data_IF_231740834145
#
_entry.id   IF_231740834145
#
_cell.length_a   1.000
_cell.length_b   1.000
_cell.length_c   1.000
_cell.angle_alpha   90.00
_cell.angle_beta   90.00
_cell.angle_gamma   90.00
#
_symmetry.space_group_name_H-M   'P 1'
#
loop_
_entity.id
_entity.type
_entity.pdbx_description
1 polymer ?
#
# COMPACT_ATOMS: atom_id res chain seq x y z
N UNK A 1 -8.63 -14.91 79.41
CA UNK A 1 -8.51 -14.89 77.74
C UNK A 1 -7.46 -15.04 77.36
N UNK A 2 -6.16 -15.25 77.79
CA UNK A 2 -4.66 -15.24 77.45
C UNK A 2 -3.91 -16.66 76.74
N UNK A 3 -4.77 -18.12 76.90
CA UNK A 3 -4.22 -19.16 76.46
C UNK A 3 -5.01 -19.48 75.61
N UNK A 4 -5.30 -19.00 74.34
CA UNK A 4 -5.92 -19.83 73.06
C UNK A 4 -5.24 -18.86 71.72
N UNK A 5 -3.94 -18.67 72.01
CA UNK A 5 -3.06 -17.99 70.86
C UNK A 5 -2.15 -18.62 70.11
N UNK A 6 -1.64 -19.74 70.43
CA UNK A 6 -0.85 -20.46 70.24
C UNK A 6 -0.62 -22.18 70.31
N UNK A 7 -1.16 -22.27 69.24
CA UNK A 7 -1.47 -23.40 68.04
C UNK A 7 -2.28 -23.57 67.62
N UNK A 8 -2.34 -23.67 66.10
CA UNK A 8 -3.18 -24.49 65.43
C UNK A 8 -2.61 -22.92 63.66
N UNK A 9 -1.85 -23.42 63.20
CA UNK A 9 -2.10 -22.96 61.72
C UNK A 9 -3.31 -23.42 60.96
N UNK A 10 -4.78 -22.73 61.81
CA UNK A 10 -5.56 -23.23 60.17
C UNK A 10 -5.57 -22.11 58.97
N UNK A 11 -5.29 -22.98 58.28
CA UNK A 11 -5.95 -22.32 56.56
C UNK A 11 -7.27 -21.77 56.36
N UNK A 12 -7.58 -20.64 56.17
CA UNK A 12 -8.70 -19.82 56.10
C UNK A 12 -8.85 -19.62 54.64
N UNK A 13 -9.45 -20.23 53.72
CA UNK A 13 -9.58 -19.92 52.63
C UNK A 13 -10.57 -18.54 52.07
N UNK A 14 -10.51 -17.66 52.26
CA UNK A 14 -11.85 -16.55 51.92
C UNK A 14 -12.12 -16.77 50.25
N UNK A 15 -13.37 -16.22 50.37
CA UNK A 15 -14.13 -16.55 48.91
C UNK A 15 -14.89 -15.12 49.48
N UNK A 16 -14.11 -13.78 48.78
CA UNK A 16 -15.15 -12.79 47.94
C UNK A 16 -15.83 -12.78 47.04
N UNK A 17 -17.30 -13.13 47.14
CA UNK A 17 -17.98 -12.38 46.03
C UNK A 17 -18.58 -11.21 45.73
N UNK A 18 -18.00 -10.72 44.85
CA UNK A 18 -18.17 -8.97 44.51
C UNK A 18 -19.80 -8.98 43.93
N UNK A 19 -20.62 -8.60 44.66
CA UNK A 19 -22.41 -8.48 43.96
C UNK A 19 -22.48 -7.26 43.12
N UNK A 20 -23.01 -7.07 42.19
CA UNK A 20 -23.50 -6.26 41.15
C UNK A 20 -23.87 -4.82 41.73
N UNK A 21 -23.46 -3.91 41.26
CA UNK A 21 -23.74 -2.45 41.90
C UNK A 21 -24.39 -1.90 41.28
N UNK A 22 -25.52 -1.58 41.76
CA UNK A 22 -26.56 -0.53 41.09
C UNK A 22 -26.52 0.89 41.56
N UNK A 23 -26.07 1.52 41.23
CA UNK A 23 -26.10 3.45 41.46
C UNK A 23 -27.36 4.19 41.65
N UNK A 24 -27.69 3.77 42.58
CA UNK A 24 -29.37 4.64 42.80
C UNK A 24 -29.48 4.99 44.13
N UNK A 25 -28.00 5.43 44.80
CA UNK A 25 -28.81 5.82 46.63
C UNK A 25 -26.97 6.73 46.94
N UNK A 26 -27.92 7.73 47.45
CA UNK A 26 -26.55 8.37 49.05
C UNK A 26 -25.82 8.00 49.99
N UNK A 27 -25.98 6.92 49.93
CA UNK A 27 -25.43 6.18 51.24
C UNK A 27 -24.64 4.46 50.74
N UNK A 28 -23.29 4.06 50.37
CA UNK A 28 -22.62 3.09 50.39
C UNK A 28 -22.73 2.50 51.59
N UNK A 29 -23.10 1.20 51.87
CA UNK A 29 -22.99 0.31 53.04
C UNK A 29 -22.43 -1.31 52.19
N UNK A 30 -20.90 -1.04 52.61
CA UNK A 30 -20.29 -2.25 52.29
C UNK A 30 -20.36 -3.58 53.63
N UNK A 31 -21.57 -4.44 53.40
CA UNK A 31 -21.56 -5.34 54.32
C UNK A 31 -20.74 -6.45 53.85
N UNK A 32 -19.60 -6.78 55.05
CA UNK A 32 -18.87 -8.06 54.41
C UNK A 32 -19.22 -9.44 55.44
N UNK A 33 -19.91 -10.07 54.93
CA UNK A 33 -19.65 -11.02 55.66
C UNK A 33 -19.21 -11.84 56.16
N UNK A 34 -18.21 -12.32 57.09
CA UNK A 34 -17.77 -13.45 57.03
C UNK A 34 -18.47 -15.10 57.98
N UNK A 35 -18.45 -15.62 57.45
CA UNK A 35 -18.57 -17.18 57.80
C UNK A 35 -17.67 -17.64 58.06
N UNK A 36 -17.70 -17.97 59.32
CA UNK A 36 -16.83 -18.86 60.08
C UNK A 36 -17.12 -20.58 60.51
N UNK A 37 -16.38 -21.26 59.50
CA UNK A 37 -16.84 -22.92 59.48
C UNK A 37 -15.49 -23.44 60.51
N UNK A 38 -16.37 -24.02 61.49
CA UNK A 38 -15.31 -24.44 62.39
C UNK A 38 -15.83 -26.01 62.17
N UNK A 39 -14.57 -26.69 61.62
CA UNK A 39 -15.17 -28.17 61.50
C UNK A 39 -14.52 -28.96 63.00
N UNK A 40 -15.43 -29.47 64.46
CA UNK A 40 -15.20 -29.82 65.33
C UNK A 40 -15.54 -31.57 65.25
N UNK A 41 -15.76 -32.67 65.86
CA UNK A 41 -16.21 -33.85 66.03
C UNK A 41 -17.54 -33.95 65.71
N UNK A 42 -17.94 -34.88 65.18
CA UNK A 42 -19.51 -34.93 65.38
C UNK A 42 -20.23 -34.70 66.92
N UNK A 43 -21.26 -33.84 67.05
CA UNK A 43 -21.82 -34.48 68.02
C UNK A 43 -22.56 -32.46 69.00
N UNK A 44 -22.15 -31.66 68.36
CA UNK A 44 -22.57 -30.58 69.26
C UNK A 44 -23.65 -29.18 68.20
N UNK A 45 -24.39 -29.10 68.81
CA UNK A 45 -25.52 -27.91 67.41
C UNK A 45 -24.55 -26.41 66.61
N UNK A 46 -24.85 -26.11 66.36
CA UNK A 46 -24.35 -24.79 65.64
C UNK A 46 -25.30 -23.79 65.99
N UNK A 47 -24.37 -23.23 66.38
CA UNK A 47 -24.99 -21.81 67.26
C UNK A 47 -23.95 -20.77 66.25
N UNK A 48 -24.90 -20.38 64.77
CA UNK A 48 -24.92 -19.12 64.45
C UNK A 48 -24.69 -17.36 64.81
N UNK A 49 -23.86 -17.11 65.35
CA UNK A 49 -23.15 -15.74 65.36
C UNK A 49 -22.77 -14.69 64.42
N UNK A 50 -23.97 -14.10 63.62
CA UNK A 50 -23.55 -13.22 62.86
C UNK A 50 -23.04 -12.00 63.51
N UNK A 51 -21.77 -11.13 63.55
CA UNK A 51 -21.62 -10.49 63.76
C UNK A 51 -21.44 -9.10 62.54
N UNK A 52 -22.42 -8.24 63.11
CA UNK A 52 -22.40 -7.03 61.74
C UNK A 52 -21.61 -5.84 62.19
N UNK A 53 -20.67 -5.46 61.69
CA UNK A 53 -19.68 -4.39 61.97
C UNK A 53 -20.16 -3.56 60.78
N UNK A 54 -21.14 -2.17 61.75
CA UNK A 54 -21.48 -0.99 60.78
C UNK A 54 -20.46 -0.21 61.09
N UNK A 55 -19.38 0.14 59.61
CA UNK A 55 -18.62 0.89 59.81
C UNK A 55 -19.23 2.39 59.24
N UNK A 56 -19.56 3.28 59.59
CA UNK A 56 -19.99 4.54 59.39
C UNK A 56 -18.83 5.48 59.34
N UNK A 57 -18.16 5.57 57.79
CA UNK A 57 -17.46 6.60 57.72
C UNK A 57 -18.11 7.69 57.31
N UNK A 58 -18.26 8.79 57.65
CA UNK A 58 -18.82 10.51 57.66
C UNK A 58 -17.53 10.71 56.33
N UNK A 59 -17.35 10.54 55.53
CA UNK A 59 -16.72 11.25 54.18
C UNK A 59 -16.82 12.42 54.22
N UNK A 60 -16.28 13.91 55.32
CA UNK A 60 -16.86 15.73 54.17
C UNK A 60 -17.26 15.05 53.31
N UNK A 61 -17.83 15.41 52.44
CA UNK A 61 -18.19 15.72 50.72
C UNK A 61 -17.31 17.21 50.58
N UNK A 62 -16.25 17.18 50.25
CA UNK A 62 -15.45 18.36 49.78
C UNK A 62 -15.72 18.61 48.49
N UNK A 63 -16.74 19.39 47.99
CA UNK A 63 -17.11 20.06 46.55
C UNK A 63 -16.30 20.83 46.17
N UNK A 64 -14.94 20.41 46.36
CA UNK A 64 -13.96 21.55 45.52
C UNK A 64 -12.82 20.62 44.60
N UNK A 65 -13.38 19.38 43.90
CA UNK A 65 -12.68 18.59 43.25
C UNK A 65 -13.76 18.68 41.59
N UNK A 66 -14.52 19.24 41.23
CA UNK A 66 -15.17 19.33 40.10
C UNK A 66 -14.69 20.36 38.86
N UNK A 67 -14.13 21.16 39.17
CA UNK A 67 -13.37 21.91 38.33
C UNK A 67 -12.28 21.88 37.49
N UNK A 68 -10.92 21.03 38.82
CA UNK A 68 -9.97 20.10 38.16
C UNK A 68 -9.75 18.69 37.36
N UNK A 69 -10.88 17.97 37.56
CA UNK A 69 -11.43 16.91 36.59
C UNK A 69 -11.86 17.14 35.11
N UNK A 70 -12.44 18.27 35.18
CA UNK A 70 -12.70 18.95 33.92
C UNK A 70 -11.66 19.14 33.03
N UNK A 71 -10.43 19.79 33.41
CA UNK A 71 -9.44 20.37 32.80
C UNK A 71 -8.33 19.27 32.20
N UNK A 72 -7.66 17.79 33.47
CA UNK A 72 -7.54 17.05 33.04
C UNK A 72 -7.94 16.28 31.68
N UNK A 73 -9.34 16.36 31.66
CA UNK A 73 -10.58 15.44 31.16
C UNK A 73 -10.31 15.92 29.44
N UNK A 74 -10.21 17.21 29.55
CA UNK A 74 -10.34 18.02 27.92
C UNK A 74 -9.05 18.19 27.57
N UNK A 75 -7.49 18.14 28.32
CA UNK A 75 -6.27 17.61 27.95
C UNK A 75 -5.93 16.30 27.24
N UNK A 76 -6.74 15.37 28.32
CA UNK A 76 -6.32 13.83 27.88
C UNK A 76 -6.79 13.48 26.19
N UNK A 77 -8.08 14.69 26.25
CA UNK A 77 -8.99 14.44 25.44
C UNK A 77 -8.08 15.13 23.65
N UNK A 78 -7.66 16.14 24.23
CA UNK A 78 -6.83 17.13 23.44
C UNK A 78 -5.23 15.90 22.51
N UNK A 79 -4.63 15.63 23.48
CA UNK A 79 -3.64 14.71 23.25
C UNK A 79 -4.21 14.05 22.61
N UNK A 80 -4.96 13.00 22.89
CA UNK A 80 -5.30 11.88 22.19
C UNK A 80 -5.77 11.93 21.34
N UNK A 81 -6.99 13.17 20.61
CA UNK A 81 -6.95 13.10 19.22
C UNK A 81 -5.70 13.85 18.41
N UNK A 82 -4.78 14.44 19.09
CA UNK A 82 -3.17 15.18 17.86
C UNK A 82 -2.42 13.58 17.86
N UNK A 83 -2.38 13.02 19.10
CA UNK A 83 -1.96 11.76 18.79
C UNK A 83 -2.58 10.42 17.50
N UNK A 84 -3.85 10.82 17.39
CA UNK A 84 -4.27 9.86 16.89
C UNK A 84 -4.19 10.23 15.54
N UNK A 85 -4.18 11.73 15.20
CA UNK A 85 -3.87 12.75 13.68
C UNK A 85 -2.72 12.45 13.13
N UNK A 86 -1.63 12.49 14.42
CA UNK A 86 -0.11 12.28 14.09
C UNK A 86 0.39 11.03 13.55
N UNK A 87 -0.79 10.21 13.46
CA UNK A 87 -0.61 8.57 13.73
C UNK A 87 -0.98 8.73 12.33
N UNK A 88 -2.34 9.27 11.48
CA UNK A 88 -2.96 9.25 10.53
C UNK A 88 -1.90 9.67 9.37
N UNK A 89 -1.16 11.12 10.10
CA UNK A 89 -0.54 11.40 8.98
C UNK A 89 0.76 10.80 8.71
N UNK A 90 1.26 10.11 9.79
CA UNK A 90 2.46 9.20 9.54
C UNK A 90 2.25 8.16 8.53
N UNK A 91 0.96 7.19 8.85
CA UNK A 91 0.02 6.29 7.56
C UNK A 91 0.72 7.06 6.41
N UNK A 92 0.25 8.48 6.27
CA UNK A 92 -0.15 8.46 4.82
C UNK A 92 1.19 9.13 4.42
N UNK A 93 1.70 9.87 5.00
CA UNK A 93 3.22 9.69 5.04
C UNK A 93 4.58 8.34 4.36
N UNK A 94 3.94 7.30 5.20
CA UNK A 94 4.81 6.37 4.83
C UNK A 94 4.16 5.99 3.32
N UNK A 95 2.95 6.13 3.22
CA UNK A 95 2.34 5.47 2.29
C UNK A 95 2.71 6.32 1.35
N UNK A 96 2.94 7.27 0.94
CA UNK A 96 3.43 8.79 0.03
C UNK A 96 4.82 8.02 -0.23
N UNK A 97 5.58 7.47 0.08
CA UNK A 97 7.44 6.71 0.21
C UNK A 97 6.65 5.72 -0.75
N UNK A 98 5.48 4.60 -0.42
CA UNK A 98 5.62 3.60 -0.91
C UNK A 98 5.23 3.93 -2.64
N UNK A 99 4.11 4.87 -2.38
CA UNK A 99 3.68 5.05 -3.65
C UNK A 99 4.91 5.80 -4.66
N UNK A 100 5.80 6.58 -4.24
CA UNK A 100 6.72 6.61 -4.90
C UNK A 100 7.23 5.61 -5.22
N UNK A 101 7.70 4.60 -4.59
CA UNK A 101 8.59 3.18 -4.94
C UNK A 101 8.15 2.52 -6.41
N UNK A 102 6.57 1.96 -5.62
CA UNK A 102 5.92 1.08 -6.21
C UNK A 102 4.38 1.61 -7.09
N UNK A 103 3.66 2.64 -6.06
CA UNK A 103 2.10 2.84 -6.30
C UNK A 103 1.83 3.50 -7.86
N UNK A 104 3.00 4.40 -8.70
CA UNK A 104 2.80 5.09 -9.50
C UNK A 104 2.75 3.75 -10.78
N UNK A 105 3.26 2.91 -10.46
CA UNK A 105 3.52 1.80 -11.63
C UNK A 105 2.16 1.20 -11.86
N UNK A 106 0.93 0.88 -10.88
CA UNK A 106 -0.22 0.62 -11.08
C UNK A 106 -1.16 1.60 -11.76
N UNK A 107 -0.70 3.06 -12.13
CA UNK A 107 -1.33 3.83 -12.89
C UNK A 107 -0.56 3.95 -14.42
N UNK A 108 0.23 3.53 -14.38
CA UNK A 108 0.99 3.93 -16.20
C UNK A 108 0.58 3.01 -16.94
N UNK A 109 -0.52 2.26 -16.50
CA UNK A 109 -1.25 1.87 -17.91
C UNK A 109 -2.10 2.35 -18.55
N UNK A 110 -2.76 3.09 -17.34
CA UNK A 110 -4.13 4.25 -17.77
C UNK A 110 -3.66 5.40 -18.16
N UNK A 111 -2.43 6.12 -17.76
CA UNK A 111 -1.63 7.23 -18.26
C UNK A 111 -1.45 6.88 -20.08
N UNK A 112 -0.49 5.65 -19.70
CA UNK A 112 0.17 5.82 -21.39
C UNK A 112 -1.07 5.10 -21.87
N UNK A 113 -2.12 4.31 -21.90
CA UNK A 113 -3.41 3.96 -22.83
C UNK A 113 -4.43 5.49 -23.42
N UNK A 114 -3.70 6.68 -22.08
CA UNK A 114 -4.65 8.18 -22.13
C UNK A 114 -3.71 8.69 -23.18
N UNK A 115 -2.36 8.77 -22.74
CA UNK A 115 -1.48 9.29 -24.04
C UNK A 115 -1.55 8.71 -25.51
N UNK A 116 -1.82 7.44 -25.56
CA UNK A 116 -1.76 6.69 -26.92
C UNK A 116 -3.22 7.17 -27.46
N UNK A 117 -4.22 7.39 -27.26
CA UNK A 117 -5.17 8.27 -27.62
C UNK A 117 -5.52 9.90 -27.85
N UNK A 118 -3.91 10.44 -27.01
CA UNK A 118 -3.77 11.93 -27.07
C UNK A 118 -3.16 12.04 -28.85
N UNK A 119 -2.23 11.02 -28.86
CA UNK A 119 -0.59 10.97 -29.53
C UNK A 119 -1.54 10.61 -30.76
N UNK A 120 -0.84 11.42 -32.18
CA UNK A 120 -0.89 10.60 -33.28
C UNK A 120 -0.48 9.12 -33.91
N UNK A 121 0.72 8.60 -32.82
CA UNK A 121 1.17 7.48 -33.25
C UNK A 121 -0.23 6.60 -32.56
N UNK A 122 -0.65 5.70 -33.44
CA UNK A 122 -1.18 4.98 -33.01
C UNK A 122 -0.35 3.20 -33.00
N UNK A 123 0.04 2.54 -31.88
CA UNK A 123 0.68 1.49 -31.71
C UNK A 123 -0.14 0.32 -31.65
N UNK A 124 -0.02 -0.38 -33.36
CA UNK A 124 -1.13 -1.35 -33.04
C UNK A 124 -1.31 -2.51 -32.49
N UNK A 125 -1.98 -3.36 -32.46
CA UNK A 125 -2.34 -4.89 -31.69
C UNK A 125 -1.35 -6.13 -32.44
N UNK A 126 -0.66 -6.60 -31.79
CA UNK A 126 -0.19 -7.60 -32.33
C UNK A 126 -1.27 -8.82 -33.15
N UNK A 127 -1.30 -9.37 -34.22
CA UNK A 127 -1.86 -10.38 -34.50
C UNK A 127 -2.20 -11.45 -33.13
N UNK A 128 -3.40 -11.57 -32.37
CA UNK A 128 -3.63 -12.20 -31.28
C UNK A 128 -3.49 -14.23 -31.96
N UNK A 129 -3.35 -14.91 -30.94
CA UNK A 129 -2.81 -16.53 -30.98
C UNK A 129 -1.75 -16.80 -32.34
N UNK A 130 -0.91 -15.74 -32.83
CA UNK A 130 -0.14 -16.12 -33.73
C UNK A 130 1.81 -15.65 -32.88
N UNK A 131 2.38 -16.99 -33.08
CA UNK A 131 4.05 -16.19 -32.94
C UNK A 131 4.90 -15.90 -34.09
N UNK A 132 4.79 -14.38 -33.78
CA UNK A 132 5.67 -14.11 -34.70
C UNK A 132 7.20 -14.90 -35.24
N UNK A 133 7.47 -14.91 -36.53
CA UNK A 133 9.02 -15.01 -36.39
C UNK A 133 10.06 -14.34 -36.68
N UNK A 134 10.83 -14.27 -35.79
CA UNK A 134 11.87 -12.98 -35.78
C UNK A 134 12.69 -13.40 -36.68
N UNK A 135 13.08 -11.93 -37.82
CA UNK A 135 13.87 -12.02 -38.97
C UNK A 135 15.01 -11.13 -38.37
N UNK A 136 16.00 -12.19 -39.15
CA UNK A 136 17.69 -11.41 -39.15
C UNK A 136 18.20 -10.65 -40.08
N UNK A 137 17.46 -10.25 -41.07
CA UNK A 137 17.46 -9.18 -42.16
C UNK A 137 18.16 -7.60 -41.52
N UNK A 138 18.07 -6.98 -42.13
CA UNK A 138 18.14 -5.56 -41.79
C UNK A 138 16.65 -5.02 -41.75
N UNK A 139 16.28 -4.65 -40.19
CA UNK A 139 14.78 -3.90 -40.03
C UNK A 139 14.67 -2.80 -40.83
N UNK A 140 12.99 -2.57 -40.96
CA UNK A 140 12.48 -1.13 -41.25
C UNK A 140 12.80 -0.07 -40.03
N UNK A 141 13.06 0.80 -40.46
CA UNK A 141 13.50 2.48 -39.42
C UNK A 141 11.96 3.02 -39.17
N UNK A 142 11.38 3.39 -38.75
CA UNK A 142 10.15 4.13 -38.89
C UNK A 142 10.81 5.08 -38.41
N UNK A 143 9.87 6.26 -38.57
CA UNK A 143 9.93 7.85 -38.67
C UNK A 143 10.38 8.40 -37.69
N UNK A 144 11.27 9.39 -36.81
CA UNK A 144 11.11 9.74 -35.60
C UNK A 144 10.13 10.36 -35.15
N UNK A 145 9.65 9.90 -34.02
CA UNK A 145 8.16 10.88 -33.02
C UNK A 145 8.93 12.35 -33.16
N UNK A 146 7.88 12.79 -32.99
CA UNK A 146 7.70 14.22 -32.14
C UNK A 146 8.36 14.41 -30.83
N UNK A 147 8.61 15.35 -30.52
CA UNK A 147 9.38 15.77 -28.86
C UNK A 147 8.09 15.56 -27.99
N UNK A 148 8.05 14.44 -27.14
CA UNK A 148 7.32 14.19 -25.96
C UNK A 148 6.41 13.30 -26.66
N UNK A 149 6.46 12.70 -27.59
CA UNK A 149 4.96 11.61 -28.25
C UNK A 149 5.67 10.43 -27.88
N UNK A 150 4.61 9.68 -27.44
CA UNK A 150 4.77 8.14 -26.82
C UNK A 150 4.69 7.34 -28.25
N UNK A 151 5.76 6.53 -28.17
CA UNK A 151 5.76 5.74 -30.17
C UNK A 151 6.53 4.77 -29.73
N UNK A 152 7.02 4.07 -28.36
CA UNK A 152 7.01 2.51 -28.25
C UNK A 152 7.27 2.05 -27.06
N UNK A 153 7.57 1.02 -26.48
CA UNK A 153 6.91 0.34 -25.15
C UNK A 153 8.66 -0.55 -25.14
N UNK A 154 9.01 -0.13 -23.70
CA UNK A 154 10.25 -1.40 -23.50
C UNK A 154 9.51 -2.59 -22.59
N UNK A 155 9.62 -4.01 -23.12
CA UNK A 155 9.52 -5.18 -22.78
C UNK A 155 10.68 -5.84 -22.52
N UNK A 156 10.55 -6.71 -21.09
CA UNK A 156 11.38 -7.51 -20.69
C UNK A 156 10.72 -9.11 -20.28
N UNK A 157 10.64 -9.52 -20.64
CA UNK A 157 9.79 -11.30 -20.60
C UNK A 157 10.92 -11.66 -19.32
N UNK A 158 11.90 -11.12 -18.83
CA UNK A 158 12.02 -12.23 -17.90
C UNK A 158 11.65 -11.32 -16.48
N UNK A 159 11.24 -10.17 -16.49
CA UNK A 159 10.86 -9.36 -15.17
C UNK A 159 9.29 -9.65 -15.30
N UNK A 160 8.79 -9.96 -16.27
CA UNK A 160 7.49 -10.07 -16.31
C UNK A 160 6.67 -9.98 -18.27
N UNK A 161 5.74 -10.73 -18.13
CA UNK A 161 5.30 -10.98 -19.53
C UNK A 161 4.49 -9.75 -19.93
N UNK A 162 3.87 -9.23 -18.75
CA UNK A 162 3.04 -7.94 -18.75
C UNK A 162 3.71 -6.30 -18.30
N UNK A 163 5.14 -6.85 -18.37
CA UNK A 163 5.64 -5.37 -18.28
C UNK A 163 6.09 -4.89 -19.57
N UNK A 164 5.27 -3.70 -19.21
CA UNK A 164 5.53 -2.68 -20.63
C UNK A 164 5.62 -1.32 -20.30
N UNK A 165 6.94 -1.31 -20.56
CA UNK A 165 6.92 0.35 -20.23
C UNK A 165 6.65 1.40 -20.82
N UNK A 166 6.02 2.36 -21.06
CA UNK A 166 6.12 3.07 -22.93
C UNK A 166 6.94 3.94 -22.82
N UNK A 167 7.31 4.25 -23.61
CA UNK A 167 8.57 5.42 -24.39
C UNK A 167 8.16 6.14 -24.81
N UNK A 168 8.63 7.58 -24.49
CA UNK A 168 8.18 8.75 -25.24
C UNK A 168 9.36 9.37 -25.72
N UNK A 169 9.84 10.51 -26.70
CA UNK A 169 10.50 10.98 -27.32
C UNK A 169 10.94 12.32 -26.56
N UNK A 170 12.44 12.39 -26.21
CA UNK A 170 13.35 13.00 -25.10
C UNK A 170 13.25 12.90 -23.82
N UNK A 171 14.04 13.01 -23.37
CA UNK A 171 14.75 12.89 -21.66
C UNK A 171 14.58 14.11 -21.00
N UNK A 172 13.93 14.91 -20.96
CA UNK A 172 13.58 16.09 -20.38
C UNK A 172 12.78 15.50 -19.14
N UNK A 173 12.81 16.45 -18.01
CA UNK A 173 12.33 15.53 -16.99
C UNK A 173 10.76 16.02 -16.89
N UNK A 174 10.09 17.00 -17.83
CA UNK A 174 8.91 16.83 -18.29
C UNK A 174 8.44 15.38 -18.76
N UNK A 175 9.03 14.88 -19.67
CA UNK A 175 8.66 13.75 -20.15
C UNK A 175 9.07 12.53 -19.24
N UNK A 176 9.87 12.44 -18.62
CA UNK A 176 10.39 11.53 -17.56
C UNK A 176 9.32 11.11 -16.50
N UNK A 177 8.78 12.49 -15.86
CA UNK A 177 7.85 12.50 -14.76
C UNK A 177 6.14 12.07 -15.24
N UNK A 178 6.31 11.32 -16.23
CA UNK A 178 4.96 10.96 -17.41
C UNK A 178 5.23 9.31 -16.83
N UNK A 179 6.09 8.87 -16.47
CA UNK A 179 6.13 7.36 -15.83
C UNK A 179 6.55 6.76 -16.77
N UNK A 180 7.76 6.42 -17.32
CA UNK A 180 8.32 5.58 -18.09
C UNK A 180 10.22 6.22 -18.76
N UNK A 181 9.75 5.45 -19.85
CA UNK A 181 11.12 5.80 -20.81
C UNK A 181 11.10 6.67 -21.82
N UNK A 182 12.37 8.26 -21.61
CA UNK A 182 12.53 8.71 -22.28
C UNK A 182 13.88 8.18 -23.65
N UNK A 183 13.13 7.97 -24.38
CA UNK A 183 14.28 8.11 -25.75
C UNK A 183 15.13 9.45 -26.03
N UNK A 184 16.60 9.34 -25.77
CA UNK A 184 17.66 10.32 -26.38
C UNK A 184 17.28 10.44 -27.62
N UNK A 185 16.73 11.87 -27.94
CA UNK A 185 16.46 11.89 -29.35
C UNK A 185 17.39 12.29 -30.15
N UNK A 186 19.09 12.42 -29.87
CA UNK A 186 19.99 12.33 -30.65
C UNK A 186 20.64 10.87 -30.88
N UNK A 187 20.21 9.86 -30.20
CA UNK A 187 20.64 8.93 -30.92
C UNK A 187 19.86 8.09 -31.57
N UNK A 188 20.43 6.50 -31.93
CA UNK A 188 19.77 5.91 -32.97
C UNK A 188 17.74 5.13 -32.81
N UNK A 189 17.32 5.40 -33.93
CA UNK A 189 15.72 5.01 -33.91
C UNK A 189 15.90 3.11 -32.97
N UNK A 190 14.95 2.91 -33.06
CA UNK A 190 14.95 1.01 -32.67
C UNK A 190 15.52 0.64 -34.26
N UNK A 191 16.07 -0.53 -34.25
CA UNK A 191 16.75 -1.12 -35.44
C UNK A 191 17.90 -0.62 -36.23
N UNK A 192 17.99 1.18 -36.03
CA UNK A 192 18.86 1.76 -36.65
C UNK A 192 20.41 1.58 -36.35
N UNK A 193 21.08 1.95 -37.11
CA UNK A 193 22.58 1.70 -36.98
C UNK A 193 22.70 2.27 -35.76
N UNK A 194 24.26 2.73 -35.17
CA UNK A 194 23.98 3.05 -34.22
C UNK A 194 23.35 2.57 -32.40
N UNK A 195 23.66 3.57 -31.91
CA UNK A 195 23.01 2.83 -30.10
C UNK A 195 21.63 3.93 -29.93
N UNK A 196 20.51 2.58 -29.62
CA UNK A 196 19.02 3.13 -29.37
C UNK A 196 19.29 3.77 -27.68
N UNK A 197 19.07 4.78 -27.44
CA UNK A 197 19.21 4.72 -25.84
C UNK A 197 18.42 5.59 -25.15
N UNK A 198 18.02 4.71 -24.15
CA UNK A 198 16.55 5.35 -23.02
C UNK A 198 17.16 5.57 -21.88
N UNK A 199 16.44 6.72 -21.09
CA UNK A 199 16.43 6.81 -19.78
C UNK A 199 15.47 6.75 -19.06
N UNK A 200 15.05 6.25 -17.85
CA UNK A 200 13.95 5.96 -16.81
C UNK A 200 14.18 6.41 -15.17
N UNK A 201 13.28 6.54 -14.55
CA UNK A 201 13.34 6.90 -13.29
C UNK A 201 13.77 5.42 -12.55
N UNK A 202 14.63 5.68 -11.42
CA UNK A 202 15.40 4.21 -10.54
C UNK A 202 14.05 3.58 -9.75
N UNK A 203 12.81 4.18 -10.05
CA UNK A 203 11.42 3.21 -9.25
C UNK A 203 11.16 1.97 -9.25
N UNK A 204 10.96 1.20 -9.07
CA UNK A 204 10.18 -0.23 -9.55
C UNK A 204 9.35 -0.41 -10.16
N UNK A 205 8.38 0.66 -10.85
CA UNK A 205 7.83 1.13 -11.52
C UNK A 205 8.03 1.49 -12.57
N UNK A 206 9.33 1.85 -12.63
CA UNK A 206 9.97 2.09 -14.07
C UNK A 206 11.15 1.55 -14.45
N UNK A 207 12.47 1.80 -14.06
CA UNK A 207 13.88 1.06 -14.57
C UNK A 207 14.97 0.67 -13.88
N UNK A 208 14.15 0.89 -12.24
CA UNK A 208 15.10 0.32 -11.23
C UNK A 208 15.71 -1.17 -11.43
N UNK A 209 14.88 -1.87 -12.40
CA UNK A 209 14.84 -3.56 -12.39
C UNK A 209 15.94 -3.94 -13.52
N UNK A 210 16.72 -2.77 -14.32
CA UNK A 210 17.96 -3.02 -15.35
C UNK A 210 19.01 -3.69 -14.62
N UNK A 211 19.13 -3.70 -13.11
CA UNK A 211 19.77 -4.15 -12.79
C UNK A 211 20.31 -5.43 -12.22
N UNK A 212 19.11 -6.42 -12.71
CA UNK A 212 18.85 -7.29 -12.80
C UNK A 212 19.33 -7.96 -14.33
N UNK A 213 18.82 -7.35 -15.27
CA UNK A 213 19.35 -8.21 -16.53
C UNK A 213 20.56 -8.71 -16.23
N UNK A 214 21.03 -9.74 -17.75
CA UNK A 214 22.32 -10.57 -17.15
C UNK A 214 22.47 -10.41 -19.05
N UNK A 215 23.73 -10.59 -19.20
CA UNK A 215 23.98 -11.37 -20.94
C UNK A 215 23.75 -12.57 -21.07
N UNK A 216 22.76 -12.45 -22.01
CA UNK A 216 21.87 -12.93 -22.52
C UNK A 216 20.44 -12.84 -22.76
N UNK A 217 19.75 -11.88 -21.84
CA UNK A 217 18.30 -11.59 -21.52
C UNK A 217 18.10 -11.04 -22.67
N UNK A 218 16.91 -11.19 -22.96
CA UNK A 218 16.18 -10.26 -23.88
C UNK A 218 15.61 -9.10 -24.14
N UNK A 219 15.26 -7.95 -24.36
CA UNK A 219 14.50 -6.78 -24.20
C UNK A 219 13.96 -6.00 -25.40
N UNK A 220 12.59 -6.31 -25.60
CA UNK A 220 12.28 -5.87 -26.67
C UNK A 220 12.01 -4.55 -27.03
N UNK A 221 11.85 -3.36 -27.91
CA UNK A 221 11.68 -2.51 -28.18
C UNK A 221 9.98 -2.61 -28.28
N UNK A 222 8.78 -2.34 -28.59
CA UNK A 222 7.49 -2.77 -29.15
C UNK A 222 7.04 -1.18 -30.02
N UNK A 223 7.16 -0.92 -31.14
CA UNK A 223 6.89 0.02 -31.66
C UNK A 223 5.41 0.33 -32.05
N UNK A 224 5.31 0.86 -33.41
CA UNK A 224 3.85 1.22 -33.71
C UNK A 224 3.34 -0.23 -34.30
N UNK A 225 4.26 -0.64 -35.84
CA UNK A 225 4.53 -1.54 -36.45
C UNK A 225 5.20 -2.95 -36.19
N UNK A 226 6.28 -3.11 -34.93
CA UNK A 226 7.09 -3.55 -35.06
C UNK A 226 7.70 -4.40 -33.75
N UNK A 227 8.38 -5.34 -33.70
CA UNK A 227 8.98 -5.79 -32.59
C UNK A 227 10.44 -5.51 -32.69
N UNK A 228 11.36 -4.77 -31.96
CA UNK A 228 12.73 -5.04 -31.93
C UNK A 228 13.54 -5.88 -31.00
N UNK A 229 13.92 -6.62 -31.21
CA UNK A 229 14.48 -7.51 -30.31
C UNK A 229 16.05 -7.11 -30.16
N UNK A 230 16.70 -6.79 -28.98
CA UNK A 230 17.66 -7.17 -28.13
C UNK A 230 18.27 -7.89 -27.55
N UNK A 231 19.12 -8.54 -27.24
CA UNK A 231 19.86 -9.22 -26.31
C UNK A 231 21.28 -8.27 -25.57
N UNK A 232 20.84 -8.61 -24.38
CA UNK A 232 21.94 -7.73 -23.26
C UNK A 232 22.97 -8.56 -23.87
N UNK A 233 24.11 -7.98 -23.49
CA UNK A 233 25.51 -7.98 -24.00
C UNK A 233 26.61 -7.55 -23.13
N UNK A 234 26.08 -6.83 -21.92
CA UNK A 234 26.45 -6.27 -21.20
C UNK A 234 25.96 -6.90 -19.23
N UNK A 235 26.88 -6.57 -18.00
CA UNK A 235 26.62 -6.94 -17.31
C UNK A 235 26.25 -5.28 -16.70
N UNK A 236 24.99 -5.03 -15.75
CA UNK A 236 25.24 -3.45 -15.32
C UNK A 236 25.88 -3.04 -14.84
N UNK A 237 26.45 -1.58 -15.08
CA UNK A 237 27.34 -0.95 -14.75
C UNK A 237 27.17 0.22 -13.92
N UNK A 238 27.67 0.81 -12.80
CA UNK A 238 27.36 1.98 -12.47
C UNK A 238 28.59 2.56 -13.10
N UNK A 239 27.83 4.11 -13.54
CA UNK A 239 29.07 4.99 -13.77
C UNK A 239 28.56 6.65 -13.22
N UNK A 240 29.67 7.57 -12.94
CA UNK A 240 29.37 8.87 -12.72
C UNK A 240 28.29 9.34 -13.60
N UNK A 241 27.68 10.03 -13.23
CA UNK A 241 26.62 10.96 -14.08
C UNK A 241 27.23 11.88 -14.95
N UNK A 242 28.00 12.27 -14.94
CA UNK A 242 28.92 13.11 -16.15
C UNK A 242 29.15 12.33 -17.13
N UNK A 243 29.61 10.64 -17.39
CA UNK A 243 29.54 9.91 -18.59
C UNK A 243 28.57 9.81 -19.29
N UNK A 244 28.78 11.00 -20.58
CA UNK A 244 27.95 10.81 -22.07
C UNK A 244 28.12 10.05 -23.34
N UNK A 245 29.30 9.56 -22.76
CA UNK A 245 29.86 8.36 -23.67
C UNK A 245 29.06 7.28 -23.71
N UNK A 246 28.34 6.54 -22.85
CA UNK A 246 27.75 5.57 -22.25
C UNK A 246 26.56 5.52 -23.97
N UNK A 247 25.67 6.77 -24.17
CA UNK A 247 24.71 6.71 -24.99
C UNK A 247 25.45 6.91 -26.77
N UNK A 248 26.82 6.97 -26.74
CA UNK A 248 27.27 7.17 -28.12
C UNK A 248 27.53 6.05 -29.32
N UNK A 249 27.40 5.89 -30.73
CA UNK A 249 26.92 5.59 -31.46
C UNK A 249 27.15 3.85 -31.45
N UNK A 250 28.17 3.89 -30.56
CA UNK A 250 28.91 2.54 -30.53
C UNK A 250 29.42 2.09 -29.02
N UNK A 251 28.62 2.67 -28.27
CA UNK A 251 28.69 2.60 -26.31
C UNK A 251 28.37 0.79 -26.42
N UNK A 252 27.44 0.69 -27.08
CA UNK A 252 27.11 -0.84 -26.91
C UNK A 252 28.05 -1.86 -27.30
N UNK A 253 29.31 -1.63 -28.55
CA UNK A 253 30.15 -2.39 -28.74
C UNK A 253 29.82 -3.22 -30.23
N UNK A 254 28.49 -2.82 -30.65
CA UNK A 254 27.83 -3.45 -32.11
C UNK A 254 27.27 -2.29 -32.97
N UNK A 255 26.88 -2.88 -33.87
CA UNK A 255 26.49 -1.95 -34.97
C UNK A 255 25.28 -1.16 -35.02
N UNK A 256 24.27 -2.04 -34.42
CA UNK A 256 22.59 -1.52 -33.84
C UNK A 256 22.95 -2.11 -32.23
N UNK A 257 23.18 -1.09 -31.25
CA UNK A 257 23.08 -1.13 -30.19
C UNK A 257 22.08 -0.34 -29.46
N UNK A 258 21.55 -1.01 -28.02
CA UNK A 258 20.90 -0.66 -27.13
C UNK A 258 21.50 -0.32 -25.64
N UNK A 259 20.86 0.75 -25.44
CA UNK A 259 21.64 1.19 -24.05
C UNK A 259 20.02 1.46 -22.96
N UNK A 260 20.39 1.22 -22.05
CA UNK A 260 18.97 1.34 -20.82
C UNK A 260 19.89 2.10 -19.66
N UNK A 261 19.28 3.09 -19.38
CA UNK A 261 19.98 3.95 -18.29
C UNK A 261 19.21 4.58 -17.47
N UNK A 262 19.36 4.54 -15.89
CA UNK A 262 18.94 4.77 -14.54
C UNK A 262 19.70 5.12 -13.59
N UNK A 263 18.86 5.94 -12.68
CA UNK A 263 19.97 6.66 -11.92
C UNK A 263 20.25 5.57 -10.53
N UNK A 264 21.01 6.06 -10.14
CA UNK A 264 21.70 4.98 -8.61
C UNK A 264 22.44 5.87 -7.63
N UNK A 265 22.39 5.45 -6.19
CA UNK A 265 21.58 4.42 -6.05
C UNK A 265 19.91 4.17 -6.49
N UNK A 266 19.13 3.20 -6.10
CA UNK A 266 17.76 3.63 -5.57
C UNK A 266 17.68 3.81 -4.48
N UNK A 267 17.39 5.15 -4.66
CA UNK A 267 16.60 6.03 -3.64
C UNK A 267 15.42 7.15 -3.85
N UNK A 268 14.58 7.05 -3.44
CA UNK A 268 13.57 8.05 -2.97
C UNK A 268 14.06 9.38 -2.34
N UNK A 269 14.44 10.32 -3.22
CA UNK A 269 15.15 11.59 -3.24
C UNK A 269 16.34 11.45 -2.97
N UNK A 270 17.22 12.96 -2.69
CA UNK A 270 18.16 12.92 -2.67
C UNK A 270 19.31 13.10 -3.76
N UNK A 271 20.38 13.57 -3.91
CA UNK A 271 21.15 14.17 -5.23
C UNK A 271 21.88 12.88 -5.71
N UNK A 272 21.16 12.39 -6.28
CA UNK A 272 21.63 10.88 -7.31
C UNK A 272 22.91 11.16 -8.14
N UNK A 273 24.05 10.86 -8.18
CA UNK A 273 25.05 11.44 -8.68
C UNK A 273 25.86 10.03 -9.51
N UNK A 274 25.50 9.24 -9.48
CA UNK A 274 25.60 7.82 -10.76
C UNK A 274 24.39 7.89 -11.60
N UNK A 275 25.12 6.81 -12.33
CA UNK A 275 23.96 6.13 -13.47
C UNK A 275 24.34 4.27 -13.17
N UNK A 276 23.01 3.71 -13.65
CA UNK A 276 23.78 2.45 -13.41
C UNK A 276 23.09 2.21 -15.20
N UNK A 277 23.73 1.54 -15.80
CA UNK A 277 24.00 1.32 -17.66
C UNK A 277 23.77 -0.19 -17.97
N UNK A 278 23.00 -0.56 -18.90
CA UNK A 278 23.02 -2.04 -19.58
C UNK A 278 22.88 -1.82 -21.13
N UNK A 279 24.06 -2.35 -21.62
CA UNK A 279 23.93 -2.61 -22.97
C UNK A 279 23.23 -3.99 -23.65
N UNK A 280 22.90 -3.45 -24.83
CA UNK A 280 22.93 -4.87 -25.25
C UNK A 280 22.43 -4.48 -26.58
N UNK A 281 22.68 -5.60 -27.95
CA UNK A 281 22.88 -5.87 -29.24
C UNK A 281 21.55 -6.29 -30.08
N UNK A 282 21.14 -5.70 -31.06
CA UNK A 282 20.00 -5.72 -32.00
C UNK A 282 20.28 -7.31 -31.99
N UNK A 283 19.02 -8.20 -32.50
CA UNK A 283 19.17 -9.80 -32.09
C UNK A 283 17.74 -10.00 -32.91
N UNK A 284 17.25 -9.17 -33.89
CA UNK A 284 16.43 -9.47 -34.63
C UNK A 284 14.85 -8.28 -34.86
N UNK A 285 14.08 -8.89 -35.34
CA UNK A 285 12.70 -7.86 -35.49
C UNK A 285 11.93 -8.51 -36.14
N UNK A 286 10.57 -8.15 -35.80
CA UNK A 286 9.26 -9.40 -36.91
C UNK A 286 8.12 -7.49 -36.80
N UNK A 287 7.58 -8.04 -37.79
CA UNK A 287 6.13 -7.08 -37.83
C UNK A 287 5.20 -7.73 -36.91
N UNK A 288 4.31 -6.99 -36.18
CA UNK A 288 3.34 -7.17 -35.32
C UNK A 288 1.85 -8.04 -35.59
N UNK A 289 2.05 -7.85 -37.40
CA UNK A 289 0.84 -8.28 -37.98
C UNK A 289 1.12 -9.98 -38.68
N UNK A 290 2.53 -10.20 -38.31
CA UNK A 290 3.03 -11.55 -38.03
C UNK A 290 2.78 -12.16 -36.49
N UNK A 291 2.20 -11.53 -35.64
CA UNK A 291 1.97 -11.87 -34.34
C UNK A 291 2.64 -11.70 -33.25
N UNK A 292 2.77 -11.85 -31.99
CA UNK A 292 3.66 -11.66 -31.27
C UNK A 292 5.04 -12.50 -30.51
N UNK A 293 5.95 -12.00 -29.97
CA UNK A 293 7.79 -12.68 -30.16
C UNK A 293 6.88 -14.31 -29.22
N UNK A 294 7.46 -15.17 -29.36
CA UNK A 294 7.96 -16.77 -28.49
C UNK A 294 7.50 -16.60 -27.48
N UNK A 295 8.48 -15.52 -26.85
CA UNK A 295 8.42 -15.61 -25.50
C UNK A 295 6.79 -14.80 -24.76
N UNK A 296 6.22 -14.40 -25.36
CA UNK A 296 5.07 -13.78 -24.85
C UNK A 296 3.39 -14.65 -25.59
N UNK A 297 4.14 -15.76 -26.25
CA UNK A 297 2.99 -16.14 -27.11
C UNK A 297 2.33 -17.82 -26.02
N UNK A 298 3.23 -18.21 -25.96
CA UNK A 298 3.29 -18.92 -24.17
C UNK A 298 1.80 -18.72 -23.46
N UNK A 299 0.78 -18.57 -22.90
CA UNK A 299 -0.23 -18.30 -21.98
C UNK A 299 -0.66 -19.39 -20.94
N UNK A 300 0.00 -19.51 -19.99
CA UNK A 300 -0.31 -19.91 -19.03
C UNK A 300 -1.05 -18.83 -18.00
N UNK A 301 -2.12 -18.21 -18.22
CA UNK A 301 -2.85 -17.16 -17.76
C UNK A 301 -3.13 -17.66 -16.06
N UNK A 302 -2.19 -17.09 -15.19
CA UNK A 302 -2.65 -17.42 -13.47
C UNK A 302 -3.88 -16.67 -13.24
N UNK A 303 -4.95 -16.88 -12.40
CA UNK A 303 -5.42 -16.54 -12.10
C UNK A 303 -5.54 -14.85 -11.51
N UNK A 304 -4.11 -14.66 -10.85
CA UNK A 304 -4.13 -13.10 -10.74
C UNK A 304 -3.96 -12.34 -12.05
N UNK A 305 -3.09 -12.92 -13.05
CA UNK A 305 -3.34 -12.60 -14.16
C UNK A 305 -4.59 -12.16 -15.05
N UNK A 306 -5.78 -13.11 -15.09
CA UNK A 306 -6.91 -12.82 -15.35
C UNK A 306 -7.88 -11.83 -14.75
N UNK A 307 -8.11 -11.81 -12.98
CA UNK A 307 -8.24 -10.45 -12.47
C UNK A 307 -7.21 -9.58 -12.16
N UNK A 308 -6.50 -9.46 -12.57
CA UNK A 308 -5.39 -7.82 -13.01
C UNK A 308 -6.10 -7.61 -14.32
N UNK A 309 -6.39 -8.31 -15.76
CA UNK A 309 -7.08 -7.31 -16.69
C UNK A 309 -8.31 -7.19 -16.91
N UNK A 310 -9.42 -7.60 -15.67
CA UNK A 310 -10.45 -7.54 -15.37
C UNK A 310 -10.46 -6.00 -15.27
N UNK A 311 -9.63 -6.00 -13.94
CA UNK A 311 -9.24 -4.68 -13.09
C UNK A 311 -8.86 -3.65 -14.20
N UNK A 312 -8.19 -3.59 -14.76
CA UNK A 312 -7.80 -2.69 -16.12
C UNK A 312 -8.78 -2.65 -16.94
N UNK A 313 -9.51 -3.52 -17.30
CA UNK A 313 -10.25 -2.96 -18.43
C UNK A 313 -11.85 -2.50 -17.87
N UNK A 314 -12.06 -2.69 -16.30
CA UNK A 314 -12.77 -1.81 -16.40
C UNK A 314 -12.51 -0.30 -15.61
N UNK A 315 -11.24 -0.20 -15.30
CA UNK A 315 -10.88 1.06 -15.22
C UNK A 315 -10.91 2.24 -16.47
N UNK A 316 -10.50 1.26 -17.70
CA UNK A 316 -10.41 1.61 -19.01
C UNK A 316 -11.61 1.87 -19.37
N UNK A 317 -12.80 1.58 -19.15
CA UNK A 317 -14.18 1.54 -19.36
C UNK A 317 -14.95 3.10 -18.41
N UNK A 318 -14.36 3.15 -17.16
CA UNK A 318 -14.83 4.38 -16.11
C UNK A 318 -14.02 5.21 -16.57
N UNK A 319 -12.63 5.37 -17.41
CA UNK A 319 -11.83 6.59 -17.65
C UNK A 319 -11.12 6.46 -16.17
N UNK A 320 -10.89 5.82 -15.73
CA UNK A 320 -10.48 6.39 -14.43
C UNK A 320 -9.18 5.42 -14.00
N UNK A 321 -8.11 5.25 -13.48
CA UNK A 321 -6.47 5.03 -13.06
C UNK A 321 -7.05 3.44 -12.13
N UNK A 322 -6.21 2.63 -12.42
CA UNK A 322 -6.79 1.13 -11.08
C UNK A 322 -6.83 1.78 -9.88
N UNK A 323 -5.82 2.54 -9.44
CA UNK A 323 -5.91 2.86 -8.15
C UNK A 323 -6.93 3.51 -7.64
N UNK A 324 -7.77 4.21 -8.44
CA UNK A 324 -8.97 5.00 -8.12
C UNK A 324 -10.37 3.85 -7.64
N UNK A 325 -10.35 2.47 -8.87
CA UNK A 325 -10.63 1.82 -9.10
C UNK A 325 -11.21 1.02 -7.75
N UNK A 326 -9.97 -0.02 -7.69
CA UNK A 326 -9.66 -0.07 -6.18
C UNK A 326 -9.80 0.21 -5.16
N UNK A 327 -9.37 1.51 -5.04
CA UNK A 327 -10.26 2.43 -3.59
C UNK A 327 -11.61 2.72 -3.68
N UNK A 328 -12.29 2.88 -4.33
CA UNK A 328 -13.37 2.94 -4.23
C UNK A 328 -14.20 1.36 -4.15
N UNK A 329 -13.49 0.34 -5.05
CA UNK A 329 -14.20 -1.08 -4.66
C UNK A 329 -13.94 -1.18 -3.07
N UNK A 330 -12.68 -0.87 -2.32
CA UNK A 330 -12.76 -1.19 -1.01
C UNK A 330 -13.42 -0.33 -0.25
N UNK A 331 -13.76 0.94 -0.03
CA UNK A 331 -14.48 1.53 0.35
C UNK A 331 -16.52 1.03 0.10
N UNK A 332 -16.50 0.52 -1.12
CA UNK A 332 -17.80 -0.03 -0.96
C UNK A 332 -18.06 -1.37 -0.42
N UNK A 333 -17.47 -1.99 -0.65
CA UNK A 333 -17.35 -3.21 0.39
C UNK A 333 -17.14 -2.93 1.87
N UNK A 334 -15.99 -1.94 2.04
CA UNK A 334 -16.35 -1.33 3.71
C UNK A 334 -17.95 -0.79 3.85
N UNK A 335 -18.15 -0.10 3.01
CA UNK A 335 -19.39 0.36 3.62
C UNK A 335 -21.34 -0.68 3.57
N UNK A 336 -20.55 -1.76 2.58
CA UNK A 336 -21.53 -2.85 2.78
C UNK A 336 -21.26 -4.09 4.08
N UNK A 337 -20.68 -3.62 4.12
CA UNK A 337 -19.52 -4.77 5.69
C UNK A 337 -19.97 -4.27 6.75
N UNK A 338 -19.99 -2.74 6.67
CA UNK A 338 -20.34 -2.05 7.96
C UNK A 338 -21.96 -2.06 8.05
N UNK A 339 -22.80 -1.70 6.84
CA UNK A 339 -24.19 -1.71 7.25
C UNK A 339 -24.89 -2.95 7.65
N UNK A 340 -24.55 -4.10 6.78
CA UNK A 340 -24.45 -5.48 7.33
C UNK A 340 -23.91 -6.23 8.60
N UNK A 341 -22.91 -5.16 9.24
CA UNK A 341 -22.75 -5.15 10.96
C UNK A 341 -23.86 -4.34 11.78
N UNK A 342 -24.37 -3.32 11.09
CA UNK A 342 -24.73 -2.36 11.58
C UNK A 342 -26.57 -3.04 11.89
N UNK A 343 -26.54 -3.92 10.68
CA UNK A 343 -27.82 -4.35 10.75
C UNK A 343 -28.32 -5.67 11.55
N UNK A 344 -27.06 -6.09 11.91
CA UNK A 344 -27.15 -7.77 12.76
C UNK A 344 -26.63 -7.35 13.96
N UNK A 345 -25.77 -6.17 14.37
CA UNK A 345 -25.05 -6.08 15.94
C UNK A 345 -25.61 -4.73 16.56
N UNK A 346 -26.65 -4.47 15.73
CA UNK A 346 -27.04 -2.52 16.10
C UNK A 346 -26.88 -1.97 17.61
N UNK A 347 -27.57 -2.62 18.31
CA UNK A 347 -27.28 -2.89 19.96
C UNK A 347 -25.73 -2.95 20.39
N UNK A 348 -25.21 -3.85 19.78
CA UNK A 348 -23.22 -3.54 20.02
C UNK A 348 -22.77 -2.60 19.74
N UNK A 349 -23.16 -2.40 18.27
CA UNK A 349 -22.55 -1.19 17.51
C UNK A 349 -23.02 -0.10 18.05
N UNK A 350 -24.28 0.55 18.45
CA UNK A 350 -24.75 2.01 19.76
C UNK A 350 -23.96 1.92 20.65
N UNK A 351 -23.61 0.59 21.49
CA UNK A 351 -22.90 0.68 22.66
C UNK A 351 -21.84 1.27 22.86
N UNK A 352 -20.57 0.91 21.57
CA UNK A 352 -19.78 0.79 21.45
C UNK A 352 -19.36 2.03 20.76
N UNK A 353 -20.52 2.80 19.98
CA UNK A 353 -20.46 4.15 19.56
C UNK A 353 -20.71 5.38 20.87
N UNK A 354 -21.93 5.05 21.75
CA UNK A 354 -22.28 5.91 22.87
C UNK A 354 -21.14 6.07 23.86
N UNK A 355 -20.26 4.72 24.15
CA UNK A 355 -19.57 4.15 25.81
C UNK A 355 -18.47 5.15 25.80
N UNK A 356 -18.02 6.04 25.10
CA UNK A 356 -16.61 6.61 25.18
C UNK A 356 -16.83 8.08 25.14
N UNK A 357 -15.75 8.81 25.96
CA UNK A 357 -15.75 9.97 25.73
C UNK A 357 -15.19 10.39 23.90
N UNK A 358 -14.71 11.83 24.19
CA UNK A 358 -14.21 12.63 22.60
C UNK A 358 -12.91 11.35 22.38
N UNK A 359 -13.20 10.46 21.08
CA UNK A 359 -11.75 9.91 20.36
C UNK A 359 -11.04 10.75 19.07
N UNK A 360 -10.56 10.83 18.83
CA UNK A 360 -9.69 11.15 17.63
C UNK A 360 -10.38 10.51 16.21
N UNK A 361 -10.29 10.99 15.07
CA UNK A 361 -10.31 10.31 13.97
C UNK A 361 -10.56 8.77 13.58
N UNK A 362 -8.96 8.08 14.00
CA UNK A 362 -9.22 6.77 13.97
C UNK A 362 -9.86 5.88 15.03
N UNK A 363 -10.00 6.78 16.45
CA UNK A 363 -11.22 5.67 16.88
C UNK A 363 -12.95 6.12 16.43
N UNK A 364 -12.69 6.91 16.02
CA UNK A 364 -14.17 7.80 15.33
C UNK A 364 -14.03 6.33 14.52
N UNK A 365 -13.48 6.52 13.38
CA UNK A 365 -13.77 5.07 12.44
C UNK A 365 -13.81 4.04 12.81
N UNK A 366 -12.91 3.55 13.67
CA UNK A 366 -13.35 2.35 14.40
C UNK A 366 -14.57 2.20 14.67
N UNK A 367 -15.41 2.94 15.27
CA UNK A 367 -16.61 3.03 15.98
C UNK A 367 -17.91 2.77 14.77
N UNK A 368 -17.53 3.73 14.01
CA UNK A 368 -17.95 3.58 12.45
C UNK A 368 -18.16 2.51 12.17
N UNK A 369 -17.00 1.49 11.93
CA UNK A 369 -17.05 0.24 11.62
C UNK A 369 -17.55 -1.42 12.22
N UNK A 370 -18.41 -1.59 12.77
CA UNK A 370 -19.59 -2.19 13.72
C UNK A 370 -18.92 -3.82 13.21
N UNK A 371 -18.80 -4.56 14.48
CA UNK A 371 -18.40 -6.64 13.61
C UNK A 371 -19.49 -6.87 13.19
N UNK A 372 -19.43 -8.04 12.50
CA UNK A 372 -20.45 -8.67 11.51
C UNK A 372 -21.19 -9.29 12.45
N UNK A 373 -20.65 -10.51 13.33
CA UNK A 373 -21.57 -10.77 13.94
C UNK A 373 -21.49 -10.70 15.69
N UNK A 374 -22.88 -10.90 16.12
CA UNK A 374 -23.20 -10.24 17.63
C UNK A 374 -22.74 -11.67 18.38
N UNK A 375 -22.46 -12.71 18.29
CA UNK A 375 -22.27 -14.10 19.23
C UNK A 375 -21.60 -13.52 20.31
N UNK A 376 -20.32 -13.33 20.37
CA UNK A 376 -19.53 -12.71 21.58
C UNK A 376 -18.99 -11.77 21.46
N UNK A 377 -17.67 -11.39 22.38
CA UNK A 377 -17.13 -10.33 21.98
C UNK A 377 -15.98 -10.30 21.57
N UNK A 378 -15.24 -11.65 21.72
CA UNK A 378 -14.08 -11.82 20.63
C UNK A 378 -14.77 -11.91 19.31
N UNK A 379 -15.49 -12.49 18.70
CA UNK A 379 -15.86 -12.68 17.22
C UNK A 379 -16.59 -11.69 17.07
N UNK A 380 -17.26 -10.71 17.53
CA UNK A 380 -17.45 -9.14 17.26
C UNK A 380 -16.28 -8.53 17.17
N UNK A 381 -15.40 -8.18 17.47
CA UNK A 381 -13.70 -8.04 17.35
C UNK A 381 -13.38 -8.10 16.86
N UNK A 382 -12.71 -9.59 16.26
CA UNK A 382 -12.08 -10.29 15.26
C UNK A 382 -13.03 -9.81 14.47
N UNK A 383 -14.04 -9.49 13.70
CA UNK A 383 -14.69 -9.77 12.38
C UNK A 383 -14.81 -8.14 12.45
N UNK A 384 -14.52 -6.82 13.24
CA UNK A 384 -14.26 -5.84 12.67
C UNK A 384 -13.11 -5.63 11.90
N UNK A 385 -11.97 -6.03 12.35
CA UNK A 385 -10.94 -6.55 11.21
C UNK A 385 -11.00 -6.16 9.96
N UNK A 386 -11.81 -7.02 9.32
CA UNK A 386 -11.89 -7.16 8.20
C UNK A 386 -12.49 -5.60 6.98
N UNK A 387 -13.94 -4.87 7.71
CA UNK A 387 -13.75 -4.03 7.25
C UNK A 387 -13.35 -2.78 7.55
N UNK A 388 -12.87 -2.48 8.85
CA UNK A 388 -11.50 -1.59 9.06
C UNK A 388 -10.47 -2.01 8.23
N UNK A 389 -10.31 -2.80 8.27
CA UNK A 389 -8.96 -2.64 7.00
C UNK A 389 -8.89 -2.39 5.74
N UNK A 390 -10.03 -2.98 4.89
CA UNK A 390 -11.02 -2.09 3.49
C UNK A 390 -11.05 -1.03 4.03
N UNK A 391 -11.60 -0.30 4.61
CA UNK A 391 -11.76 1.02 4.93
C UNK A 391 -10.11 2.02 4.83
N UNK A 392 -9.54 1.34 5.39
CA UNK A 392 -8.06 2.12 5.27
C UNK A 392 -6.97 1.96 3.88
N UNK A 393 -7.50 0.24 3.56
CA UNK A 393 -6.70 0.45 2.21
C UNK A 393 -7.11 1.18 0.97
N UNK A 394 -9.19 1.40 0.94
CA UNK A 394 -9.91 2.63 0.06
C UNK A 394 -8.68 3.87 0.51
N UNK A 395 -8.64 4.22 2.14
CA UNK A 395 -8.47 5.60 1.96
C UNK A 395 -7.01 5.85 1.24
N UNK A 396 -5.88 4.81 1.66
CA UNK A 396 -4.71 4.89 1.17
C UNK A 396 -4.94 4.45 -0.41
N UNK A 397 -5.24 3.78 -0.98
CA UNK A 397 -5.29 3.73 -2.95
C UNK A 397 -6.04 4.92 -2.94
N UNK A 398 -7.16 5.39 -1.99
CA UNK A 398 -7.86 7.12 -3.03
C UNK A 398 -6.66 8.28 -2.60
N UNK A 399 -5.81 8.14 -1.39
CA UNK A 399 -4.71 9.21 -1.30
C UNK A 399 -4.06 8.88 -2.55
N UNK A 400 -3.62 7.73 -2.98
CA UNK A 400 -2.53 7.73 -3.99
C UNK A 400 -2.99 8.60 -5.35
N UNK A 401 -3.88 8.07 -5.05
CA UNK A 401 -4.72 8.67 -6.55
C UNK A 401 -4.81 10.46 -6.59
N UNK A 402 -5.19 11.08 -5.75
CA UNK A 402 -4.98 12.29 -5.82
C UNK A 402 -4.14 12.86 -4.93
N UNK A 403 -4.36 12.66 -3.69
CA UNK A 403 -3.11 12.82 -2.43
C UNK A 403 -1.77 13.15 -3.09
N UNK A 404 -1.05 11.98 -3.59
CA UNK A 404 0.23 11.85 -3.57
C UNK A 404 0.48 12.75 -4.89
N UNK A 405 0.23 13.00 -6.48
CA UNK A 405 0.12 13.88 -7.13
C UNK A 405 0.33 15.22 -6.40
N UNK A 406 -0.94 15.33 -5.53
CA UNK A 406 -0.90 16.73 -5.41
C UNK A 406 0.09 17.08 -4.50
N UNK A 407 0.47 16.47 -3.36
CA UNK A 407 1.77 16.54 -2.88
C UNK A 407 3.14 16.59 -3.44
N UNK A 408 3.27 15.73 -4.47
CA UNK A 408 4.43 15.80 -5.66
C UNK A 408 4.52 17.31 -6.44
N UNK A 409 3.06 17.80 -6.92
CA UNK A 409 2.96 18.94 -7.59
C UNK A 409 3.49 20.55 -6.38
N UNK A 410 3.49 19.88 -5.22
CA UNK A 410 3.48 21.09 -3.97
C UNK A 410 4.59 21.13 -3.72
N UNK A 411 5.09 22.87 -3.04
CA UNK A 411 6.11 23.61 -2.48
C UNK A 411 6.84 22.09 -1.43
N UNK A 412 6.11 21.44 -0.60
CA UNK A 412 6.12 20.43 0.41
C UNK A 412 6.75 19.45 -0.24
N UNK A 413 7.12 19.16 -1.51
CA UNK A 413 7.65 17.73 -1.97
C UNK A 413 8.79 17.42 -1.71
N UNK A 414 9.70 18.81 -1.80
CA UNK A 414 11.21 18.49 -0.99
C UNK A 414 11.13 18.55 0.50
N UNK A 415 10.23 19.04 1.37
CA UNK A 415 10.51 18.87 2.71
C UNK A 415 9.79 17.74 3.09
N UNK A 416 9.53 16.46 2.57
CA UNK A 416 9.09 15.43 2.39
C UNK A 416 9.80 14.11 2.03
N UNK A 417 10.65 15.05 1.35
CA UNK A 417 11.63 13.78 0.64
C UNK A 417 13.19 14.59 1.03
N UNK A 418 13.31 15.43 1.52
CA UNK A 418 14.48 15.70 1.80
C UNK A 418 15.83 16.00 1.35
#
# INVERSE_FOLDING_TARGET
MEKCIQSQLIQTEYTAEIGEYKADSVYDSVTIRLDCIQSGPAGAHSAMASASILFSREVPVLARHSAHRTGEGAFRAVCRFTAELLAVLAVLLGSYVGWKAWGSGLDVSYTSHREEKATRTVIHKATPGRVAAMRYTDPPVEAEPGNDELFAYIRVPSWSRQYRLPVWQGTAKTVLDKMGAGHYASTAMPGQVGNSSYAGHNTYADMADIRLLKPGDVVYIETADYWYRYKVNSNPEIVDQTRTDVIEPDAAGVERGLTLQTCWPIMIGGNVTHRMIVHGGFDGWAPKSDGVPAEYAETTDTTVDKVGRKVVSVADRLDMPVTGVLGLCALACWALLAAVGWLFSWRRAAVAFRGHGVGGPVTWLWRATPGLFASNQIVYTATRFIPYALLWVGIVLLFWRWGCPALDASPLAPLVMG
#
